data_IF_265651807728
#
_entry.id   IF_265651807728
#
_cell.length_a   1.000
_cell.length_b   1.000
_cell.length_c   1.000
_cell.angle_alpha   90.00
_cell.angle_beta   90.00
_cell.angle_gamma   90.00
#
_symmetry.space_group_name_H-M   'P 1'
#
loop_
_entity.id
_entity.type
_entity.pdbx_description
1 polymer ?
#
# COMPACT_ATOMS: atom_id res chain seq x y z
N UNK A 1 -8.02 -3.42 -8.28
CA UNK A 1 -7.22 -2.79 -6.71
C UNK A 1 -6.05 -1.80 -7.09
N UNK A 2 -5.80 -1.07 -6.45
CA UNK A 2 -4.70 -0.26 -5.95
C UNK A 2 -4.53 0.13 -4.98
N UNK A 3 -3.28 -0.56 -4.88
CA UNK A 3 -2.57 -0.47 -2.86
C UNK A 3 -1.32 0.13 -3.10
N UNK A 4 -1.12 0.69 -1.97
CA UNK A 4 -0.22 1.44 -1.71
C UNK A 4 0.75 0.71 -0.18
N UNK A 5 2.27 0.24 -0.17
CA UNK A 5 2.58 -0.39 0.48
C UNK A 5 4.25 0.50 1.25
N UNK A 6 3.88 0.94 2.26
CA UNK A 6 5.08 1.40 2.83
C UNK A 6 5.93 0.50 3.87
N UNK A 7 7.13 0.73 3.92
CA UNK A 7 7.95 -0.19 4.62
C UNK A 7 7.72 -1.64 4.74
N UNK A 8 7.36 -1.98 3.93
CA UNK A 8 7.65 -3.75 3.32
C UNK A 8 8.85 -3.81 2.13
N UNK A 9 9.39 -4.49 2.69
CA UNK A 9 10.72 -5.19 1.70
C UNK A 9 10.24 -5.56 -0.08
N UNK A 10 11.17 -5.50 -0.89
CA UNK A 10 10.59 -4.86 -2.25
C UNK A 10 10.51 -6.42 -2.40
N UNK A 11 11.49 -7.70 -2.03
CA UNK A 11 10.86 -8.94 -2.39
C UNK A 11 9.75 -9.45 -1.80
N UNK A 12 9.96 -9.38 -0.50
CA UNK A 12 7.84 -9.40 -0.28
C UNK A 12 6.66 -8.33 -1.31
N UNK A 13 6.72 -7.53 -1.53
CA UNK A 13 6.34 -6.70 -2.52
C UNK A 13 6.07 -7.59 -3.57
N UNK A 14 6.90 -7.96 -3.97
CA UNK A 14 7.02 -8.58 -5.44
C UNK A 14 5.87 -9.98 -5.15
N UNK A 15 6.19 -10.64 -4.45
CA UNK A 15 5.40 -12.07 -4.14
C UNK A 15 4.36 -12.17 -4.24
N UNK A 16 3.78 -10.79 -2.97
CA UNK A 16 2.34 -10.62 -2.80
C UNK A 16 1.44 -9.89 -4.12
N UNK A 17 2.52 -9.37 -4.81
CA UNK A 17 1.76 -8.29 -6.01
C UNK A 17 1.96 -9.76 -7.31
N UNK A 18 2.55 -10.53 -7.29
CA UNK A 18 2.32 -11.83 -7.96
C UNK A 18 0.90 -12.58 -7.26
N UNK A 19 1.32 -13.23 -6.24
CA UNK A 19 0.01 -13.99 -5.74
C UNK A 19 -1.35 -12.99 -6.11
N UNK A 20 -1.76 -11.92 -6.13
CA UNK A 20 -2.79 -10.93 -6.20
C UNK A 20 -2.86 -10.65 -7.30
N UNK A 21 -2.24 -10.99 -8.48
CA UNK A 21 -2.02 -10.57 -9.93
C UNK A 21 -2.06 -9.16 -10.22
N UNK A 22 -1.15 -8.08 -9.14
CA UNK A 22 -1.23 -6.84 -9.01
C UNK A 22 -0.02 -6.38 -10.26
N UNK A 23 0.14 -5.59 -10.04
CA UNK A 23 1.58 -4.89 -11.09
C UNK A 23 2.09 -4.09 -10.23
N UNK A 24 3.48 -4.56 -9.95
CA UNK A 24 4.01 -3.46 -9.00
C UNK A 24 4.88 -2.13 -9.58
N UNK A 25 4.39 -1.31 -9.56
CA UNK A 25 4.77 0.16 -9.43
C UNK A 25 5.44 0.94 -8.85
N UNK A 26 6.28 2.10 -9.14
CA UNK A 26 6.89 3.36 -8.57
C UNK A 26 6.04 4.07 -7.79
N UNK A 27 5.17 4.42 -8.44
CA UNK A 27 4.15 6.00 -8.48
C UNK A 27 2.70 5.85 -8.56
N UNK A 28 1.92 6.10 -7.46
CA UNK A 28 0.59 6.35 -7.66
C UNK A 28 -0.06 7.29 -9.09
N UNK A 29 1.05 7.54 -9.61
CA UNK A 29 0.52 8.25 -10.85
C UNK A 29 0.48 6.90 -12.25
N UNK A 30 0.70 6.15 -12.09
CA UNK A 30 1.09 4.76 -12.36
C UNK A 30 -0.15 3.64 -12.20
N UNK A 31 -1.22 3.90 -12.02
CA UNK A 31 -2.32 3.29 -11.06
C UNK A 31 -2.86 2.85 -12.32
N UNK A 32 -3.79 1.56 -12.51
CA UNK A 32 -4.27 1.15 -13.30
C UNK A 32 -5.43 0.62 -13.27
N UNK A 33 -6.74 0.36 -14.14
CA UNK A 33 -7.77 -0.23 -13.92
C UNK A 33 -7.62 -1.92 -13.48
N UNK A 34 -6.48 -2.42 -14.23
CA UNK A 34 -6.37 -3.71 -14.14
C UNK A 34 -5.70 -4.02 -12.23
N UNK A 35 -5.70 -2.90 -11.21
CA UNK A 35 -5.12 -3.34 -10.32
C UNK A 35 -3.28 -3.46 -10.32
N UNK A 36 -2.96 -2.68 -9.04
CA UNK A 36 -1.07 -2.18 -9.18
C UNK A 36 -1.24 -2.47 -7.84
N UNK A 37 0.45 -2.54 -7.58
CA UNK A 37 0.85 -2.05 -6.42
C UNK A 37 2.21 -1.23 -6.19
N UNK A 38 1.92 0.10 -5.51
CA UNK A 38 2.66 1.24 -5.16
C UNK A 38 3.66 0.38 -4.10
N UNK A 39 5.12 0.08 -4.41
CA UNK A 39 5.84 -0.31 -3.08
C UNK A 39 6.45 1.63 -2.87
N UNK A 40 6.42 2.13 -1.77
CA UNK A 40 6.71 3.24 -1.33
C UNK A 40 8.02 2.60 -1.00
N UNK A 41 9.30 3.45 -1.13
CA UNK A 41 10.37 3.08 -0.65
C UNK A 41 10.69 3.75 0.56
N UNK A 42 11.82 3.37 1.47
CA UNK A 42 12.60 4.53 2.60
C UNK A 42 12.81 6.02 1.77
N UNK A 43 11.70 6.97 2.20
CA UNK A 43 11.59 8.36 1.62
C UNK A 43 12.70 8.97 2.63
N UNK A 44 14.36 9.13 2.16
CA UNK A 44 15.06 9.98 3.04
C UNK A 44 15.34 11.34 2.05
N UNK A 45 14.58 11.52 1.23
CA UNK A 45 14.41 12.63 1.07
C UNK A 45 12.67 13.48 0.27
N UNK A 46 13.25 15.05 1.29
CA UNK A 46 11.62 15.57 1.55
C UNK A 46 11.02 15.60 -0.13
N UNK A 47 11.40 16.06 -1.13
CA UNK A 47 11.24 15.97 -2.53
C UNK A 47 10.25 14.51 -2.78
N UNK A 48 10.93 13.61 -2.79
CA UNK A 48 10.38 12.32 -3.26
C UNK A 48 9.22 12.33 -2.52
N UNK A 49 9.01 12.50 -0.96
CA UNK A 49 8.07 12.26 -0.12
C UNK A 49 6.94 13.44 -0.53
N UNK A 50 7.33 14.78 -1.26
CA UNK A 50 6.44 15.34 -1.93
C UNK A 50 5.64 15.28 -2.79
N UNK A 51 6.58 14.45 -3.60
CA UNK A 51 5.83 14.08 -5.38
C UNK A 51 4.89 12.68 -5.27
N UNK A 52 5.15 11.99 -3.95
CA UNK A 52 4.30 10.51 -3.80
C UNK A 52 2.82 11.23 -2.82
N UNK A 53 2.65 12.33 -2.19
CA UNK A 53 2.29 13.08 -1.32
C UNK A 53 1.22 13.53 -2.44
N UNK A 54 1.23 14.72 -3.52
CA UNK A 54 0.65 15.04 -4.63
C UNK A 54 0.27 13.76 -5.98
N UNK A 55 0.95 13.04 -5.56
CA UNK A 55 -0.23 11.82 -6.50
C UNK A 55 -0.92 11.35 -5.68
N UNK A 56 -0.41 10.68 -4.80
CA UNK A 56 -1.58 10.48 -3.46
C UNK A 56 -3.22 11.01 -3.61
N UNK A 57 -2.83 12.55 -3.66
CA UNK A 57 -3.90 13.57 -3.68
C UNK A 57 -4.36 13.99 -5.01
N UNK A 58 -3.75 13.34 -5.96
CA UNK A 58 -4.24 13.34 -7.31
C UNK A 58 -5.21 11.84 -7.80
N UNK A 59 -4.75 11.33 -7.56
CA UNK A 59 -5.40 9.69 -6.97
C UNK A 59 -6.18 9.20 -6.21
N UNK A 60 -6.81 9.90 -5.12
CA UNK A 60 -7.17 9.47 -3.96
C UNK A 60 -8.54 8.80 -4.23
N UNK A 61 -9.18 9.00 -5.46
CA UNK A 61 -10.32 7.69 -5.72
C UNK A 61 -9.87 6.54 -5.88
N UNK A 62 -8.98 6.68 -6.48
CA UNK A 62 -8.31 5.58 -6.95
C UNK A 62 -7.45 4.46 -6.60
N UNK A 63 -7.11 4.85 -4.95
CA UNK A 63 -6.22 3.77 -3.74
C UNK A 63 -7.28 3.83 -3.27
N UNK A 64 -7.13 1.89 -3.12
CA UNK A 64 -8.41 1.13 -2.05
C UNK A 64 -7.79 0.67 -1.14
N UNK A 65 -6.25 0.99 -1.01
CA UNK A 65 -5.81 0.38 0.74
C UNK A 65 -4.31 1.32 0.73
N UNK A 66 -4.17 1.48 1.94
CA UNK A 66 -2.46 2.33 2.02
C UNK A 66 -2.34 1.24 3.55
N UNK A 67 -1.34 0.31 2.64
CA UNK A 67 -0.79 -0.41 4.49
C UNK A 67 0.27 0.09 4.64
N UNK A 68 0.64 0.25 6.20
CA UNK A 68 1.93 0.57 6.21
C UNK A 68 2.58 -0.75 7.57
N UNK A 69 3.86 -1.32 7.42
CA UNK A 69 4.37 -1.87 7.87
C UNK A 69 5.72 -1.10 9.04
N UNK A 70 5.20 -1.29 10.43
CA UNK A 70 6.42 -0.34 10.86
C UNK A 70 5.67 0.84 11.36
N UNK A 71 4.31 1.16 11.59
CA UNK A 71 3.95 2.48 11.92
C UNK A 71 4.90 3.29 12.51
N UNK A 72 5.16 2.74 13.81
CA UNK A 72 5.88 3.67 15.18
C UNK A 72 7.47 3.51 14.71
N UNK A 73 7.69 3.61 13.19
CA UNK A 73 9.38 3.59 13.09
C UNK A 73 9.12 4.33 11.94
N UNK A 74 8.35 4.51 11.08
CA UNK A 74 8.24 5.20 9.94
C UNK A 74 7.53 7.14 10.17
N UNK A 75 8.30 8.01 10.11
CA UNK A 75 8.15 9.17 10.45
C UNK A 75 7.77 9.96 9.37
N UNK A 76 6.65 9.21 8.50
CA UNK A 76 5.64 9.27 7.54
C UNK A 76 4.25 9.30 7.71
N UNK A 77 4.06 8.31 8.33
CA UNK A 77 2.81 7.68 9.19
C UNK A 77 1.48 9.03 9.29
N UNK A 78 2.05 9.69 9.84
CA UNK A 78 1.13 11.01 10.18
C UNK A 78 0.37 11.28 8.73
N UNK A 79 1.41 11.84 8.10
CA UNK A 79 1.38 12.55 6.35
C UNK A 79 0.68 11.99 5.92
N UNK A 80 1.29 10.19 5.65
CA UNK A 80 0.36 9.19 4.58
C UNK A 80 -0.98 9.16 5.11
N UNK A 81 -1.11 8.81 6.55
CA UNK A 81 -2.53 8.66 6.74
C UNK A 81 -3.49 10.04 6.76
N UNK A 82 -3.00 11.06 6.92
CA UNK A 82 -3.46 12.61 6.35
C UNK A 82 -4.23 12.33 4.94
N UNK A 83 -3.62 11.78 3.88
CA UNK A 83 -3.71 11.69 2.70
C UNK A 83 -4.48 10.49 1.89
N UNK A 84 -4.69 9.35 3.42
CA UNK A 84 -5.28 8.33 2.64
C UNK A 84 -7.05 8.30 2.82
N UNK A 85 -7.44 7.98 2.07
CA UNK A 85 -9.38 8.22 2.03
C UNK A 85 -9.70 7.22 3.24
N UNK A 86 -11.00 7.72 3.80
CA UNK A 86 -11.33 6.77 5.39
C UNK A 86 -11.82 5.78 5.18
N UNK A 87 -11.26 4.96 6.00
CA UNK A 87 -11.28 3.15 6.25
C UNK A 87 -10.33 2.89 5.30
N UNK A 88 -9.41 3.25 4.03
CA UNK A 88 -8.84 2.84 3.69
C UNK A 88 -6.95 2.63 3.96
N UNK A 89 -7.28 2.80 5.46
CA UNK A 89 -5.52 2.83 5.92
C UNK A 89 -5.59 2.04 6.69
N UNK A 90 -4.50 1.15 6.94
CA UNK A 90 -4.16 -0.09 7.77
C UNK A 90 -2.60 -0.23 7.96
N UNK A 91 -2.15 -0.89 9.40
CA UNK A 91 -1.41 -1.04 9.88
C UNK A 91 -0.57 -2.36 10.42
N UNK A 92 0.42 -2.59 9.90
CA UNK A 92 1.62 -4.11 10.33
C UNK A 92 2.44 -3.46 11.01
N UNK A 93 2.38 -5.06 12.29
CA UNK A 93 3.87 -4.75 13.40
C UNK A 93 5.28 -4.40 12.43
N UNK A 94 5.90 -4.06 12.38
CA UNK A 94 7.22 -3.43 12.03
C UNK A 94 7.97 -4.60 12.50
N UNK A 95 7.94 -5.59 13.99
CA UNK A 95 8.48 -6.41 14.14
C UNK A 95 8.56 -7.65 13.24
N UNK A 96 7.55 -7.76 12.23
CA UNK A 96 7.11 -9.53 11.67
C UNK A 96 8.30 -9.70 11.11
N UNK A 97 8.59 -10.89 10.88
CA UNK A 97 9.28 -11.72 10.48
C UNK A 97 9.01 -11.62 8.86
N UNK A 98 10.07 -11.94 7.65
CA UNK A 98 9.55 -12.19 6.40
C UNK A 98 8.25 -13.00 5.66
N UNK A 99 8.32 -14.40 6.64
CA UNK A 99 6.82 -15.15 6.53
C UNK A 99 5.85 -15.05 7.47
N UNK A 100 5.71 -14.23 8.61
CA UNK A 100 4.71 -13.75 9.38
C UNK A 100 3.90 -12.08 8.53
N UNK A 101 5.11 -11.45 8.11
CA UNK A 101 4.67 -10.11 7.27
C UNK A 101 3.90 -10.58 6.01
N UNK A 102 4.27 -11.77 5.37
CA UNK A 102 3.40 -12.14 4.29
C UNK A 102 2.60 -12.57 4.37
N UNK A 103 2.19 -13.71 5.35
CA UNK A 103 0.96 -14.53 6.13
C UNK A 103 0.18 -13.20 7.03
N UNK A 104 0.16 -12.07 7.35
CA UNK A 104 -0.57 -11.09 7.71
C UNK A 104 -1.04 -10.19 6.45
N UNK A 105 -0.21 -9.87 5.84
CA UNK A 105 -0.52 -9.18 4.54
C UNK A 105 -1.07 -9.96 3.50
N UNK A 106 -1.69 -11.41 3.12
CA UNK A 106 -2.27 -12.25 2.75
C UNK A 106 -3.26 -11.92 3.61
N UNK A 107 -3.52 -12.07 4.98
CA UNK A 107 -4.82 -12.48 5.55
C UNK A 107 -5.99 -10.46 5.44
N UNK A 108 -5.17 -9.82 5.67
CA UNK A 108 -5.24 -8.24 4.94
C UNK A 108 -6.42 -8.00 3.65
N UNK A 109 -5.08 -8.67 2.94
CA UNK A 109 -5.68 -8.54 1.24
C UNK A 109 -6.64 -9.65 1.36
N UNK A 110 -7.07 -10.46 1.35
CA UNK A 110 -8.02 -11.57 1.71
C UNK A 110 -9.40 -11.20 1.52
N UNK A 111 -9.16 -10.37 2.89
CA UNK A 111 -10.59 -9.55 3.68
C UNK A 111 -10.59 -8.44 2.52
N UNK A 112 -9.86 -7.62 1.94
CA UNK A 112 -10.22 -6.77 0.96
C UNK A 112 -10.37 -6.63 -0.22
N UNK A 113 -10.15 -7.92 -0.93
CA UNK A 113 -10.51 -8.42 -2.02
C UNK A 113 -11.96 -8.43 -1.87
N UNK A 114 -12.16 -10.19 -0.90
CA UNK A 114 -13.48 -10.46 -0.34
C UNK A 114 -14.69 -9.38 -0.30
N UNK A 115 -14.38 -8.25 0.27
CA UNK A 115 -15.12 -6.59 0.52
C UNK A 115 -15.41 -6.08 -1.19
N UNK A 116 -14.36 -6.01 -1.80
CA UNK A 116 -14.35 -5.34 -2.89
C UNK A 116 -15.15 -6.20 -3.87
N UNK A 117 -15.19 -7.42 -3.96
CA UNK A 117 -16.30 -8.44 -4.23
C UNK A 117 -17.83 -8.30 -4.07
N UNK A 118 -18.08 -7.75 -3.27
CA UNK A 118 -19.23 -7.91 -2.73
C UNK A 118 -19.99 -6.48 -3.35
N UNK A 119 -19.04 -5.08 -3.56
CA UNK A 119 -19.91 -4.27 -3.66
C UNK A 119 -20.26 -3.96 -5.84
N UNK A 120 -19.59 -5.48 -6.74
CA UNK A 120 -20.16 -5.83 -8.00
C UNK A 120 -21.05 -6.64 -7.90
N UNK A 121 -21.98 -7.12 -7.36
CA UNK A 121 -23.45 -7.42 -7.00
C UNK A 121 -24.96 -6.63 -7.23
#
# INVERSE_FOLDING_TARGET
MNIVLYGVPAETAGRIADRYGLKVINSPDKFDASGTMVLVPSINAPRYLLAFYNAMLRHEDDVDAVIICGADSCEAVSTVQYCTPLGKFFTLNGDLDGEELVSELCLLLDSLFAEGNQINF
#
